data_IF_632535290555
#
_entry.id   IF_632535290555
#
_cell.length_a   1.000
_cell.length_b   1.000
_cell.length_c   1.000
_cell.angle_alpha   90.00
_cell.angle_beta   90.00
_cell.angle_gamma   90.00
#
_symmetry.space_group_name_H-M   'P 1'
#
loop_
_entity.id
_entity.type
_entity.pdbx_description
1 polymer ?
#
# COMPACT_ATOMS: atom_id res chain seq x y z
N UNK A 1 53.33 35.00 -21.07
CA UNK A 1 52.56 33.43 -20.81
C UNK A 1 51.83 33.12 -19.76
N UNK A 2 50.42 33.20 -19.94
CA UNK A 2 49.18 33.00 -19.07
C UNK A 2 49.03 31.35 -19.54
N UNK A 3 49.28 30.83 -18.39
CA UNK A 3 49.17 29.37 -18.03
C UNK A 3 47.45 29.06 -17.12
N UNK A 4 46.42 29.03 -18.34
CA UNK A 4 45.25 28.39 -18.04
C UNK A 4 45.08 26.92 -17.40
N UNK A 5 45.34 26.95 -15.85
CA UNK A 5 45.00 25.80 -15.44
C UNK A 5 43.34 25.47 -14.98
N UNK A 6 42.94 24.91 -16.27
CA UNK A 6 41.58 24.08 -16.38
C UNK A 6 41.55 23.07 -15.68
N UNK A 7 40.74 23.27 -14.00
CA UNK A 7 40.38 22.09 -13.78
C UNK A 7 39.45 21.40 -14.39
N UNK A 8 39.40 20.12 -14.53
CA UNK A 8 38.57 19.69 -15.24
C UNK A 8 38.08 18.59 -14.18
N UNK A 9 36.78 19.36 -14.03
CA UNK A 9 35.77 18.47 -12.72
C UNK A 9 35.02 17.22 -13.86
N UNK A 10 35.86 15.86 -13.01
CA UNK A 10 35.61 14.79 -13.44
C UNK A 10 33.91 14.67 -13.24
N UNK A 11 32.96 15.05 -13.65
CA UNK A 11 31.63 14.70 -13.35
C UNK A 11 31.52 13.19 -13.79
N UNK A 12 31.48 12.23 -13.16
CA UNK A 12 31.27 11.15 -12.76
C UNK A 12 29.92 11.06 -13.02
N UNK A 13 28.85 10.37 -13.91
CA UNK A 13 27.65 9.82 -14.22
C UNK A 13 27.46 8.68 -12.81
N UNK A 14 27.00 9.44 -11.94
CA UNK A 14 26.91 8.65 -10.71
C UNK A 14 25.59 7.34 -11.59
N UNK A 15 26.07 6.20 -11.87
CA UNK A 15 25.26 5.19 -12.19
C UNK A 15 24.41 4.68 -10.88
N UNK A 16 23.05 5.39 -10.73
CA UNK A 16 21.79 5.13 -10.06
C UNK A 16 21.59 3.95 -9.62
N UNK A 17 22.22 3.05 -9.11
CA UNK A 17 21.87 1.89 -8.25
C UNK A 17 20.72 2.10 -7.95
N UNK A 18 19.67 0.53 -7.86
CA UNK A 18 18.11 0.60 -7.28
C UNK A 18 18.63 0.51 -5.45
N UNK A 19 19.90 0.30 -5.51
CA UNK A 19 20.43 0.65 -3.65
C UNK A 19 20.21 2.13 -3.16
N UNK A 20 21.02 2.82 -4.32
CA UNK A 20 21.25 4.21 -4.06
C UNK A 20 19.85 4.68 -3.88
N UNK A 21 18.93 4.52 -4.98
CA UNK A 21 17.67 5.04 -4.96
C UNK A 21 16.59 4.70 -3.34
N UNK A 22 17.09 3.58 -3.33
CA UNK A 22 16.34 3.23 -1.88
C UNK A 22 16.57 3.93 -0.89
N UNK A 23 17.97 4.16 -0.49
CA UNK A 23 18.58 4.76 0.70
C UNK A 23 17.94 6.60 0.30
N UNK A 24 17.91 7.06 -0.78
CA UNK A 24 17.27 8.45 -1.08
C UNK A 24 15.96 8.05 -0.88
N UNK A 25 15.46 7.33 -1.29
CA UNK A 25 13.61 7.45 -0.81
C UNK A 25 13.37 7.21 0.84
N UNK A 26 14.89 6.43 1.48
CA UNK A 26 14.62 6.53 3.12
C UNK A 26 14.60 7.83 3.88
N UNK A 27 15.66 8.60 2.65
CA UNK A 27 16.15 10.21 3.56
C UNK A 27 14.96 11.02 3.42
N UNK A 28 14.26 10.90 2.43
CA UNK A 28 13.12 11.47 2.06
C UNK A 28 11.96 11.01 3.21
N UNK A 29 11.36 9.95 3.66
CA UNK A 29 10.79 9.39 4.65
C UNK A 29 10.94 9.64 5.95
N UNK A 30 12.17 9.51 6.01
CA UNK A 30 12.58 10.14 7.53
C UNK A 30 12.72 12.01 7.70
N UNK A 31 13.02 12.27 6.09
CA UNK A 31 12.50 13.87 6.32
C UNK A 31 10.75 14.50 6.51
N UNK A 32 9.62 13.51 6.64
CA UNK A 32 8.54 13.51 6.40
C UNK A 32 8.17 13.97 5.11
N UNK A 33 9.09 13.82 3.59
CA UNK A 33 8.76 14.18 2.31
C UNK A 33 8.13 12.97 1.50
N UNK A 34 7.24 12.70 2.19
CA UNK A 34 6.43 11.27 1.62
C UNK A 34 6.07 11.17 0.33
N UNK A 35 5.41 12.67 -0.30
CA UNK A 35 5.50 12.00 -1.81
C UNK A 35 6.54 12.36 -2.34
N UNK A 36 7.86 12.85 -2.25
CA UNK A 36 8.87 12.44 -2.90
C UNK A 36 9.44 11.33 -2.73
N UNK A 37 9.05 10.30 -1.77
CA UNK A 37 9.94 9.53 -0.87
C UNK A 37 8.99 8.34 -1.74
N UNK A 38 7.93 8.86 -2.04
CA UNK A 38 7.01 7.81 -2.97
C UNK A 38 7.23 8.05 -4.25
N UNK A 39 7.50 8.94 -5.14
CA UNK A 39 8.00 9.03 -6.60
C UNK A 39 9.08 7.85 -6.60
N UNK A 40 9.78 8.14 -5.67
CA UNK A 40 11.08 7.16 -6.03
C UNK A 40 10.56 5.69 -5.63
N UNK A 41 9.69 5.17 -5.00
CA UNK A 41 9.18 4.01 -4.64
C UNK A 41 8.67 3.67 -5.87
N UNK A 42 7.45 4.39 -6.14
CA UNK A 42 6.88 4.27 -7.80
C UNK A 42 8.14 3.98 -8.97
N UNK A 43 9.22 4.37 -8.81
CA UNK A 43 10.31 4.01 -9.77
C UNK A 43 10.83 2.65 -9.47
N UNK A 44 10.92 2.33 -8.15
CA UNK A 44 11.50 1.34 -8.13
C UNK A 44 11.00 0.43 -7.94
N UNK A 45 9.47 0.27 -8.20
CA UNK A 45 8.63 -1.23 -8.33
C UNK A 45 8.77 -1.82 -9.47
N UNK A 46 8.53 -1.49 -10.83
CA UNK A 46 8.62 -2.32 -12.00
C UNK A 46 10.28 -3.22 -11.48
N UNK A 47 11.05 -2.47 -10.63
CA UNK A 47 12.68 -3.53 -10.34
C UNK A 47 12.66 -3.67 -9.10
N UNK A 48 11.80 -4.17 -8.59
CA UNK A 48 12.05 -4.40 -7.02
C UNK A 48 12.79 -5.97 -7.17
N UNK A 49 12.55 -6.80 -7.99
CA UNK A 49 13.59 -8.19 -8.38
C UNK A 49 15.25 -7.37 -8.17
N UNK A 50 15.81 -6.19 -8.54
CA UNK A 50 16.93 -5.90 -8.57
C UNK A 50 17.80 -5.38 -6.99
N UNK A 51 16.57 -5.31 -6.23
CA UNK A 51 17.34 -5.31 -4.79
C UNK A 51 17.51 -6.43 -4.15
N UNK A 52 18.58 -6.37 -3.65
CA UNK A 52 18.84 -7.59 -2.17
C UNK A 52 17.82 -7.95 -1.01
N UNK A 53 17.73 -8.92 -1.06
CA UNK A 53 16.34 -9.17 -0.23
C UNK A 53 16.19 -8.59 1.32
N UNK A 54 17.59 -8.22 1.89
CA UNK A 54 17.30 -7.29 2.68
C UNK A 54 16.78 -5.99 2.63
N UNK A 55 17.03 -5.41 1.74
CA UNK A 55 16.54 -4.02 0.63
C UNK A 55 15.38 -4.44 0.00
N UNK A 56 14.88 -5.64 -0.51
CA UNK A 56 13.98 -5.36 -0.67
C UNK A 56 12.40 -5.26 0.47
N UNK A 57 12.91 -5.88 1.06
CA UNK A 57 11.81 -6.00 2.77
C UNK A 57 12.12 -4.96 3.07
N UNK A 58 13.22 -3.98 3.06
CA UNK A 58 13.07 -2.18 3.74
C UNK A 58 12.16 -1.78 2.82
N UNK A 59 12.31 -2.12 1.08
CA UNK A 59 11.13 -1.04 0.48
C UNK A 59 10.06 -1.59 0.15
N UNK A 60 9.40 -2.65 0.61
CA UNK A 60 8.06 -3.12 1.00
C UNK A 60 7.64 -2.12 2.40
N UNK A 61 8.39 -2.25 3.39
CA UNK A 61 8.08 -1.94 4.52
C UNK A 61 7.90 0.12 4.97
N UNK A 62 8.94 0.35 4.09
CA UNK A 62 8.83 2.46 3.78
C UNK A 62 8.17 2.46 2.74
N UNK A 63 7.81 1.88 1.54
CA UNK A 63 6.76 2.26 0.96
C UNK A 63 5.44 2.15 1.29
N UNK A 64 5.19 1.13 2.50
CA UNK A 64 3.76 0.16 3.09
C UNK A 64 3.44 1.55 3.85
N UNK A 65 4.79 2.15 4.74
CA UNK A 65 4.40 2.98 5.45
C UNK A 65 4.37 4.52 4.78
N UNK A 66 4.75 4.67 4.06
CA UNK A 66 4.84 6.09 3.31
C UNK A 66 3.45 6.12 3.00
N UNK A 67 2.77 5.22 2.25
CA UNK A 67 1.26 5.10 1.47
C UNK A 67 0.06 5.40 2.82
N UNK A 68 0.66 5.06 3.98
CA UNK A 68 -0.40 5.05 5.34
C UNK A 68 0.01 6.68 5.39
N UNK A 69 0.85 7.22 5.23
CA UNK A 69 1.26 8.44 5.39
C UNK A 69 0.34 9.41 4.42
N UNK A 70 0.09 8.75 3.79
CA UNK A 70 -0.76 9.42 2.18
C UNK A 70 -2.46 9.26 2.23
N UNK A 71 -2.76 8.34 3.08
CA UNK A 71 -3.65 7.79 3.09
C UNK A 71 -4.46 6.97 2.15
N UNK A 72 -3.00 6.65 1.13
CA UNK A 72 -3.83 5.25 0.12
C UNK A 72 -3.15 3.80 1.08
N UNK A 73 -4.74 3.89 1.58
CA UNK A 73 -4.97 2.71 2.45
C UNK A 73 -4.86 0.63 2.02
N UNK A 74 -5.23 0.39 0.73
CA UNK A 74 -5.45 -0.05 0.38
C UNK A 74 -3.73 -0.49 -0.55
N UNK A 75 -3.17 0.59 -0.73
CA UNK A 75 -1.73 0.40 -1.05
C UNK A 75 -1.01 -0.10 -0.66
N UNK A 76 -0.94 0.82 0.98
CA UNK A 76 -0.34 0.53 2.36
C UNK A 76 -0.38 -1.12 2.81
N UNK A 77 -1.74 -1.71 2.82
CA UNK A 77 -2.10 -2.85 3.24
C UNK A 77 -1.55 -3.78 2.31
N UNK A 78 -1.35 -3.66 1.15
CA UNK A 78 -0.73 -4.33 -0.09
C UNK A 78 0.92 -4.69 0.50
N UNK A 79 1.73 -3.27 0.59
CA UNK A 79 2.99 -3.68 0.51
C UNK A 79 3.49 -3.88 1.85
N UNK A 80 2.60 -3.86 3.16
CA UNK A 80 3.05 -4.21 4.58
C UNK A 80 2.83 -5.97 4.59
N UNK A 81 2.21 -6.29 3.56
CA UNK A 81 1.72 -7.57 4.13
C UNK A 81 2.82 -8.27 3.12
N UNK A 82 3.35 -7.92 1.68
CA UNK A 82 4.60 -7.75 1.06
C UNK A 82 5.43 -8.15 2.06
N UNK A 83 6.28 -7.08 3.20
CA UNK A 83 6.99 -6.68 4.14
C UNK A 83 6.84 -7.99 4.84
N UNK A 84 5.75 -8.02 5.27
CA UNK A 84 5.35 -9.04 6.47
C UNK A 84 5.88 -10.31 6.25
N UNK A 85 5.34 -10.69 5.32
CA UNK A 85 5.72 -11.99 4.55
C UNK A 85 7.26 -12.41 4.05
N UNK A 86 7.92 -11.29 4.03
CA UNK A 86 9.48 -11.32 3.47
C UNK A 86 10.71 -11.05 4.99
N UNK A 87 9.68 -11.04 6.19
CA UNK A 87 10.40 -11.42 7.41
C UNK A 87 11.37 -12.44 8.11
N UNK A 88 10.94 -13.65 7.10
CA UNK A 88 11.52 -15.01 7.19
C UNK A 88 13.11 -15.34 7.73
N UNK A 89 13.68 -14.57 8.12
CA UNK A 89 15.27 -14.90 8.56
C UNK A 89 15.63 -13.21 9.24
N UNK A 90 17.00 -13.25 9.87
CA UNK A 90 17.11 -12.67 11.30
C UNK A 90 17.75 -11.37 9.84
N UNK A 91 18.07 -11.57 8.83
CA UNK A 91 18.76 -10.45 7.98
C UNK A 91 17.47 -9.76 7.51
N UNK A 92 15.67 -9.43 8.11
CA UNK A 92 14.66 -9.28 7.69
C UNK A 92 14.88 -7.56 6.94
N UNK A 93 16.27 -6.48 7.59
CA UNK A 93 16.46 -5.47 6.75
C UNK A 93 15.53 -4.08 7.44
N UNK A 94 14.71 -4.84 8.84
CA UNK A 94 14.28 -4.14 9.71
C UNK A 94 14.70 -4.32 11.04
N UNK A 95 14.60 -3.32 12.12
CA UNK A 95 14.35 -3.53 13.22
C UNK A 95 13.44 -3.75 13.80
N UNK A 96 13.91 -4.67 15.47
CA UNK A 96 12.46 -4.80 15.94
C UNK A 96 10.97 -4.31 16.17
N UNK A 97 11.49 -2.35 16.57
CA UNK A 97 10.66 -1.27 16.61
C UNK A 97 9.94 -1.09 14.88
N UNK A 98 10.52 -1.62 13.96
CA UNK A 98 9.81 -1.32 12.82
C UNK A 98 9.26 -2.73 12.28
N UNK A 99 9.59 -3.71 13.01
CA UNK A 99 8.50 -5.14 12.67
C UNK A 99 7.43 -4.84 13.65
N UNK A 100 7.50 -4.64 14.82
CA UNK A 100 6.35 -4.43 15.76
C UNK A 100 5.72 -3.17 14.94
N UNK A 101 5.91 -2.01 14.82
CA UNK A 101 5.13 -1.20 14.22
C UNK A 101 4.37 -1.98 12.71
N UNK A 102 4.97 -2.59 11.79
CA UNK A 102 4.41 -3.19 10.72
C UNK A 102 3.54 -3.97 10.86
N UNK A 103 3.56 -5.04 12.31
CA UNK A 103 2.66 -5.67 12.65
C UNK A 103 1.08 -5.37 13.23
N UNK A 104 1.52 -4.17 13.88
CA UNK A 104 0.32 -2.96 14.57
C UNK A 104 -0.59 -2.63 13.04
N UNK A 105 0.42 -1.97 12.27
CA UNK A 105 0.14 -0.96 11.46
C UNK A 105 -0.89 -1.59 10.36
N UNK A 106 -0.50 -3.08 9.56
CA UNK A 106 -1.18 -4.42 8.86
C UNK A 106 -2.20 -4.69 9.49
N UNK A 107 -2.36 -5.10 10.88
CA UNK A 107 -3.69 -5.55 11.46
C UNK A 107 -4.85 -4.18 11.29
N UNK A 108 -4.26 -3.22 11.81
CA UNK A 108 -5.47 -2.01 12.43
C UNK A 108 -5.85 -1.58 10.48
N UNK A 109 -5.00 -1.43 9.66
CA UNK A 109 -5.56 -1.52 7.88
C UNK A 109 -6.50 -2.85 7.66
N UNK A 110 -6.12 -3.82 8.11
CA UNK A 110 -6.81 -5.20 7.96
C UNK A 110 -7.99 -4.76 8.62
N UNK A 111 -8.03 -4.30 10.04
CA UNK A 111 -9.95 -4.66 10.41
C UNK A 111 -10.44 -3.47 10.19
N UNK A 112 -9.98 -2.05 8.86
CA UNK A 112 -10.76 -1.15 8.70
C UNK A 112 -10.96 -1.87 7.57
N UNK A 113 -9.89 -2.42 6.73
CA UNK A 113 -10.49 -2.72 5.73
C UNK A 113 -11.75 -3.51 5.80
N UNK A 114 -11.65 -4.85 6.54
CA UNK A 114 -12.93 -5.68 7.23
C UNK A 114 -14.01 -4.75 7.45
N UNK A 115 -14.50 -3.89 8.33
CA UNK A 115 -15.31 -2.88 8.63
C UNK A 115 -16.00 -2.21 7.39
N UNK A 116 -15.06 -1.58 6.43
CA UNK A 116 -15.75 -1.17 4.66
C UNK A 116 -16.26 -2.13 3.77
N UNK A 117 -15.73 -3.68 4.56
CA UNK A 117 -16.32 -4.65 3.54
C UNK A 117 -17.80 -4.97 3.80
N UNK A 118 -17.14 -4.91 5.41
CA UNK A 118 -18.85 -5.17 6.26
C UNK A 118 -19.78 -4.35 5.95
N UNK A 119 -19.41 -2.57 5.67
CA UNK A 119 -20.65 -1.77 5.34
C UNK A 119 -21.05 -1.93 3.79
N UNK A 120 -19.71 -2.21 3.43
CA UNK A 120 -20.71 -2.12 1.56
C UNK A 120 -21.64 -3.55 1.36
N UNK A 121 -21.12 -4.96 2.04
CA UNK A 121 -22.06 -5.76 2.13
C UNK A 121 -23.54 -5.28 2.59
N UNK A 122 -23.87 -5.10 4.05
CA UNK A 122 -24.75 -4.52 4.29
C UNK A 122 -25.49 -3.91 3.38
N UNK A 123 -24.75 -2.76 2.74
CA UNK A 123 -25.64 -2.08 1.59
C UNK A 123 -26.12 -2.47 0.27
N UNK A 124 -25.41 -3.95 0.29
CA UNK A 124 -25.82 -4.40 -1.14
C UNK A 124 -26.61 -5.24 -0.58
N UNK A 125 -26.98 -6.32 0.31
CA UNK A 125 -27.97 -6.84 0.89
C UNK A 125 -29.14 -6.13 1.05
N UNK A 126 -28.91 -4.43 1.71
CA UNK A 126 -30.57 -3.72 1.92
C UNK A 126 -30.87 -3.44 0.79
N UNK A 127 -29.91 -3.47 -0.51
CA UNK A 127 -30.37 -2.75 -1.96
C UNK A 127 -31.19 -4.06 -2.47
N UNK A 128 -30.61 -5.19 -2.32
CA UNK A 128 -30.91 -6.42 -3.18
C UNK A 128 -32.29 -7.05 -2.32
N UNK A 129 -32.59 -6.64 -1.04
CA UNK A 129 -34.04 -6.93 -0.39
C UNK A 129 -34.84 -5.35 -0.62
N UNK A 130 -34.33 -4.96 -1.53
CA UNK A 130 -35.31 -3.22 -1.89
C UNK A 130 -36.22 -3.76 -3.37
N UNK A 131 -37.40 -3.52 -3.26
CA UNK A 131 -38.07 -3.64 -4.61
C UNK A 131 -38.97 -2.41 -5.13
N UNK A 132 -39.20 -1.59 -6.16
CA UNK A 132 -39.83 -1.20 -6.41
C UNK A 132 -41.24 -1.60 -7.44
N UNK A 133 -41.17 -2.58 -8.07
CA UNK A 133 -42.23 -3.95 -8.46
C UNK A 133 -42.33 -5.30 -7.79
N UNK A 134 -42.87 -5.83 -7.82
CA UNK A 134 -43.25 -7.24 -7.68
C UNK A 134 -42.14 -8.26 -8.53
N UNK A 135 -41.76 -7.64 -9.88
CA UNK A 135 -40.99 -8.36 -10.86
C UNK A 135 -39.62 -8.05 -10.37
N UNK A 136 -39.15 -7.09 -9.36
CA UNK A 136 -37.66 -6.95 -9.12
C UNK A 136 -37.45 -8.02 -7.75
N UNK A 137 -38.50 -8.88 -7.22
CA UNK A 137 -38.01 -9.72 -6.38
C UNK A 137 -38.12 -11.19 -7.13
N UNK A 138 -37.62 -12.57 -6.30
CA UNK A 138 -37.42 -13.14 -6.79
C UNK A 138 -38.68 -13.98 -6.50
N UNK A 139 -38.71 -15.46 -7.53
CA UNK A 139 -40.14 -16.13 -7.42
C UNK A 139 -40.69 -16.36 -6.10
N UNK A 140 -41.55 -16.35 -5.99
CA UNK A 140 -42.48 -16.73 -4.03
C UNK A 140 -42.45 -15.04 -3.11
N UNK A 141 -42.65 -14.18 -3.88
CA UNK A 141 -41.96 -12.98 -3.03
C UNK A 141 -42.38 -11.75 -3.83
N UNK A 142 -43.15 -11.05 -3.34
CA UNK A 142 -44.25 -10.01 -3.67
C UNK A 142 -43.47 -8.58 -2.98
N UNK A 143 -43.29 -7.40 -3.56
CA UNK A 143 -43.39 -6.07 -2.96
C UNK A 143 -43.69 -5.54 -2.26
N UNK A 144 -43.55 -5.09 -1.31
CA UNK A 144 -45.03 -4.72 -0.54
C UNK A 144 -43.56 -3.44 0.64
N UNK A 145 -44.20 -2.31 0.30
CA UNK A 145 -43.31 -1.30 0.82
C UNK A 145 -42.09 -1.14 0.96
N UNK A 146 -41.74 -1.21 -0.83
CA UNK A 146 -40.62 -1.45 -1.21
C UNK A 146 -39.46 -2.73 -0.56
N UNK A 147 -40.32 -3.51 0.32
CA UNK A 147 -39.49 -4.75 0.31
C UNK A 147 -40.39 -5.88 -0.51
N UNK A 148 -39.49 -6.54 -1.07
CA UNK A 148 -39.31 -7.99 -0.96
C UNK A 148 -40.18 -9.00 0.54
N UNK A 149 -41.41 -9.04 0.41
CA UNK A 149 -41.90 -10.13 1.07
C UNK A 149 -42.17 -11.82 0.98
N UNK A 150 -42.22 -12.40 1.26
CA UNK A 150 -42.69 -14.14 1.06
C UNK A 150 -44.21 -13.89 1.30
N UNK A 151 -44.39 -14.56 -0.05
CA UNK A 151 -46.40 -14.76 -0.40
C UNK A 151 -46.74 -15.81 0.79
N UNK A 152 -45.76 -16.33 1.79
CA UNK A 152 -46.22 -17.50 2.74
C UNK A 152 -46.77 -17.19 4.02
N UNK A 153 -46.85 -15.82 4.12
CA UNK A 153 -47.41 -15.13 5.39
C UNK A 153 -48.70 -15.07 5.52
#
# INVERSE_FOLDING_TARGET
MIAALSALAILAPACQSYSSQLVRAQAFYQESRYEDALAIFRYLGPNEGALEPRQRVRYYYLRGMTDVRLGFKDDARYWLALARASLKSAASGLTPEEADRLELTLNDLNEDHRRTMRGYVETVEAQAMSCRWSSDCEDGYVCKANQCVSTDS
#
